data_IF_240938249305
#
_entry.id   IF_240938249305
#
_cell.length_a   1.000
_cell.length_b   1.000
_cell.length_c   1.000
_cell.angle_alpha   90.00
_cell.angle_beta   90.00
_cell.angle_gamma   90.00
#
_symmetry.space_group_name_H-M   'P 1'
#
loop_
_entity.id
_entity.type
_entity.pdbx_description
1 polymer ?
#
# COMPACT_ATOMS: atom_id res chain seq x y z
N UNK A 1 -21.80 33.08 6.14
CA UNK A 1 -21.06 32.62 5.32
C UNK A 1 -20.91 32.58 3.82
N UNK A 2 -20.16 33.00 3.29
CA UNK A 2 -20.18 32.83 1.28
C UNK A 2 -20.03 31.99 0.86
N UNK A 3 -20.77 31.70 -0.52
CA UNK A 3 -20.97 30.66 -1.52
C UNK A 3 -19.61 29.74 -1.58
N UNK A 4 -18.47 30.36 -1.44
CA UNK A 4 -17.24 29.57 -1.46
C UNK A 4 -16.77 29.14 -0.63
N UNK A 5 -17.04 29.56 0.68
CA UNK A 5 -16.68 29.25 1.69
C UNK A 5 -17.29 27.35 2.42
N UNK A 6 -18.70 28.00 1.80
CA UNK A 6 -19.94 26.44 1.62
C UNK A 6 -19.43 25.28 0.93
N UNK A 7 -18.87 25.21 -0.17
CA UNK A 7 -18.44 24.46 -1.31
C UNK A 7 -17.03 23.73 -1.24
N UNK A 8 -15.86 24.51 0.06
CA UNK A 8 -14.99 24.10 0.31
C UNK A 8 -15.40 23.58 1.42
N UNK A 9 -15.76 23.49 2.37
CA UNK A 9 -16.36 22.88 3.35
C UNK A 9 -16.65 21.29 2.74
N UNK A 10 -18.15 21.39 2.11
CA UNK A 10 -18.41 19.88 1.78
C UNK A 10 -17.89 19.26 0.70
N UNK A 11 -16.56 19.46 -0.09
CA UNK A 11 -15.86 19.06 -0.69
C UNK A 11 -15.00 18.64 0.11
N UNK A 12 -14.09 19.08 0.88
CA UNK A 12 -13.23 18.17 1.72
C UNK A 12 -14.04 17.53 2.94
N UNK A 13 -15.37 17.50 3.22
CA UNK A 13 -15.62 16.65 4.10
C UNK A 13 -15.95 15.53 3.19
N UNK A 14 -16.79 15.18 1.78
CA UNK A 14 -16.92 14.32 1.16
C UNK A 14 -15.74 13.70 0.70
N UNK A 15 -14.72 14.05 0.38
CA UNK A 15 -13.12 13.55 -0.15
C UNK A 15 -12.79 12.78 1.04
N UNK A 16 -12.55 13.69 2.21
CA UNK A 16 -11.75 13.03 3.34
C UNK A 16 -12.90 11.79 3.63
N UNK A 17 -13.95 11.86 3.97
CA UNK A 17 -15.07 10.81 4.19
C UNK A 17 -14.51 9.75 3.57
N UNK A 18 -14.52 9.41 2.05
CA UNK A 18 -14.44 8.58 1.22
C UNK A 18 -12.72 7.68 1.21
N UNK A 19 -11.59 8.74 1.40
CA UNK A 19 -10.49 8.40 1.81
C UNK A 19 -10.30 7.28 3.49
N UNK A 20 -11.57 7.73 4.26
CA UNK A 20 -11.04 7.52 5.97
C UNK A 20 -12.24 5.95 5.66
N UNK A 21 -13.10 6.02 4.80
CA UNK A 21 -13.26 4.74 4.30
C UNK A 21 -12.63 3.71 4.02
N UNK A 22 -11.74 4.05 2.62
CA UNK A 22 -10.89 3.39 2.28
C UNK A 22 -9.33 2.95 3.25
N UNK A 23 -9.46 3.70 3.90
CA UNK A 23 -8.27 3.41 5.10
C UNK A 23 -8.48 2.60 6.16
N UNK A 24 -10.51 2.38 6.70
CA UNK A 24 -10.36 1.89 7.59
C UNK A 24 -10.77 0.48 6.40
N UNK A 25 -10.85 0.25 5.42
CA UNK A 25 -11.30 -1.14 5.19
C UNK A 25 -10.02 -1.54 5.01
N UNK A 26 -9.14 -1.19 4.27
CA UNK A 26 -7.64 -1.51 4.09
C UNK A 26 -7.00 -1.98 5.62
N UNK A 27 -7.09 -1.21 6.58
CA UNK A 27 -6.94 -1.79 8.01
C UNK A 27 -7.52 -3.20 8.29
N UNK A 28 -8.88 -2.97 8.04
CA UNK A 28 -9.97 -4.15 8.66
C UNK A 28 -8.99 -5.56 7.74
N UNK A 29 -8.90 -5.38 6.41
CA UNK A 29 -8.66 -6.60 5.44
C UNK A 29 -6.95 -6.78 5.74
N UNK A 30 -6.27 -6.22 6.30
CA UNK A 30 -4.74 -6.43 6.69
C UNK A 30 -4.68 -6.98 8.21
N UNK A 31 -5.86 -6.33 9.08
CA UNK A 31 -5.73 -7.09 10.51
C UNK A 31 -6.44 -8.50 10.46
N UNK A 32 -7.23 -8.73 9.47
CA UNK A 32 -8.19 -10.07 9.22
C UNK A 32 -7.20 -10.93 8.69
N UNK A 33 -6.11 -10.73 7.59
CA UNK A 33 -5.36 -11.39 7.03
C UNK A 33 -4.33 -12.09 8.17
N UNK A 34 -3.88 -11.32 8.94
CA UNK A 34 -2.74 -11.08 9.97
C UNK A 34 -3.25 -12.10 10.59
N UNK A 35 -4.50 -12.01 11.75
CA UNK A 35 -4.94 -12.90 12.36
C UNK A 35 -5.02 -14.25 11.55
N UNK A 36 -5.73 -14.96 10.33
CA UNK A 36 -5.89 -15.83 9.96
C UNK A 36 -4.37 -16.59 9.76
N UNK A 37 -3.63 -15.96 9.43
CA UNK A 37 -1.98 -16.23 9.64
C UNK A 37 -1.44 -16.78 10.90
N UNK A 38 -1.96 -15.89 12.14
CA UNK A 38 -1.38 -16.25 13.24
C UNK A 38 -2.45 -17.80 13.97
N UNK A 39 -3.73 -17.40 13.72
CA UNK A 39 -4.80 -18.82 14.54
C UNK A 39 -4.07 -20.16 13.46
N UNK A 40 -3.52 -20.15 12.55
CA UNK A 40 -3.13 -21.72 12.02
C UNK A 40 -1.78 -21.74 11.76
N UNK A 41 -0.71 -20.89 12.72
CA UNK A 41 0.57 -21.35 12.59
C UNK A 41 1.27 -21.10 14.15
N UNK A 42 0.51 -21.72 15.13
CA UNK A 42 1.22 -21.79 16.23
C UNK A 42 2.26 -22.51 17.05
N UNK A 43 2.80 -23.11 15.83
CA UNK A 43 4.28 -24.05 15.95
C UNK A 43 5.17 -23.67 14.96
N UNK A 44 5.41 -23.26 13.72
CA UNK A 44 6.48 -23.03 13.15
C UNK A 44 6.39 -22.33 11.87
N UNK A 45 7.58 -21.20 12.02
CA UNK A 45 7.26 -20.32 11.03
C UNK A 45 7.01 -18.81 11.43
N UNK A 46 7.30 -17.90 12.50
CA UNK A 46 7.34 -16.73 12.92
C UNK A 46 7.47 -15.64 11.45
N UNK A 47 7.90 -15.83 10.93
CA UNK A 47 8.32 -14.94 9.39
C UNK A 47 7.98 -14.93 7.69
N UNK A 48 6.94 -14.28 7.63
CA UNK A 48 7.42 -13.48 6.63
C UNK A 48 5.96 -12.63 5.93
N UNK A 49 4.79 -12.97 5.56
CA UNK A 49 3.48 -12.73 5.50
C UNK A 49 3.17 -11.63 6.56
N UNK A 50 3.73 -12.02 8.01
CA UNK A 50 3.05 -10.69 8.76
C UNK A 50 3.99 -9.47 8.31
N UNK A 51 4.88 -9.22 8.06
CA UNK A 51 5.79 -8.21 7.48
C UNK A 51 4.65 -7.02 7.07
N UNK A 52 4.55 -7.40 5.80
CA UNK A 52 3.34 -6.67 4.44
C UNK A 52 1.94 -6.62 5.15
N UNK A 53 1.09 -7.10 6.08
CA UNK A 53 -0.13 -7.02 6.27
C UNK A 53 0.44 -6.09 7.23
N UNK A 54 1.20 -5.92 8.59
CA UNK A 54 1.29 -5.08 9.58
C UNK A 54 1.59 -3.43 8.77
N UNK A 55 2.63 -3.33 7.80
CA UNK A 55 2.59 -2.45 7.14
C UNK A 55 1.65 -1.60 6.47
N UNK A 56 0.50 -2.65 5.88
CA UNK A 56 -0.68 -2.52 5.34
C UNK A 56 -1.36 -1.83 6.16
N UNK A 57 -1.40 -2.46 7.71
CA UNK A 57 -2.42 -2.53 8.82
C UNK A 57 -1.76 -0.59 8.94
N UNK A 58 -1.04 -0.53 9.36
CA UNK A 58 -0.50 1.02 10.08
C UNK A 58 -0.22 2.04 8.95
N UNK A 59 -0.40 1.43 7.88
CA UNK A 59 -0.90 2.43 6.83
C UNK A 59 -1.95 2.85 6.57
N UNK A 60 -2.93 1.55 6.37
CA UNK A 60 -4.20 2.02 6.42
C UNK A 60 -4.85 2.92 7.72
N UNK A 61 -4.77 2.32 8.65
CA UNK A 61 -4.93 3.11 10.07
C UNK A 61 -4.23 4.66 9.52
N UNK A 62 -3.30 4.81 9.45
CA UNK A 62 -2.87 6.42 9.45
C UNK A 62 -3.67 7.11 8.18
N UNK A 63 -3.95 6.76 7.28
CA UNK A 63 -4.98 7.21 6.23
C UNK A 63 -6.27 7.51 7.16
N UNK A 64 -6.92 6.41 7.74
CA UNK A 64 -8.06 6.57 8.19
C UNK A 64 -8.03 7.79 9.44
N UNK A 65 -7.09 8.15 10.31
CA UNK A 65 -7.17 9.15 11.30
C UNK A 65 -6.44 10.57 10.65
N UNK A 66 -5.97 10.45 9.51
CA UNK A 66 -5.69 11.78 8.99
C UNK A 66 -7.05 12.25 8.66
N UNK A 67 -7.62 11.44 7.35
CA UNK A 67 -8.95 11.43 7.06
C UNK A 67 -10.45 11.75 7.49
N UNK A 68 -10.24 11.50 9.19
CA UNK A 68 -11.10 11.74 9.95
C UNK A 68 -11.01 12.87 10.70
N UNK A 69 -9.84 12.85 11.05
CA UNK A 69 -9.54 14.96 11.59
C UNK A 69 -9.86 15.72 10.04
N UNK A 70 -9.39 15.38 9.02
CA UNK A 70 -9.96 16.28 7.76
C UNK A 70 -11.36 16.53 7.94
N UNK A 71 -12.08 15.37 8.22
CA UNK A 71 -13.87 15.36 8.19
C UNK A 71 -14.29 16.35 9.32
N UNK A 72 -14.02 15.81 10.50
CA UNK A 72 -14.43 16.78 11.68
C UNK A 72 -13.44 18.00 12.06
N UNK A 73 -12.57 18.63 11.58
CA UNK A 73 -12.36 19.43 11.32
C UNK A 73 -13.10 20.21 10.11
N UNK A 74 -13.12 20.14 9.23
CA UNK A 74 -14.18 20.47 8.53
C UNK A 74 -15.46 20.98 8.69
N UNK A 75 -16.59 19.79 9.64
CA UNK A 75 -17.66 19.79 10.30
C UNK A 75 -17.78 20.87 10.81
N UNK A 76 -16.56 20.38 12.18
CA UNK A 76 -16.86 21.32 13.24
C UNK A 76 -16.22 22.99 13.43
N UNK A 77 -16.17 22.97 11.93
CA UNK A 77 -15.45 24.32 11.75
C UNK A 77 -14.23 24.74 12.67
N UNK A 78 -13.41 23.51 12.90
CA UNK A 78 -12.55 23.74 13.86
C UNK A 78 -10.82 24.24 13.31
N UNK A 79 -10.87 25.27 13.31
CA UNK A 79 -9.53 26.00 12.96
C UNK A 79 -7.95 24.88 13.46
N UNK A 80 -8.01 24.83 15.19
CA UNK A 80 -6.78 23.79 15.44
C UNK A 80 -7.04 22.84 14.79
N UNK A 81 -8.28 22.17 14.59
CA UNK A 81 -7.99 20.11 13.79
C UNK A 81 -7.64 20.80 12.30
N UNK A 82 -8.22 22.01 11.69
CA UNK A 82 -7.85 22.02 10.06
C UNK A 82 -5.87 22.24 10.41
N UNK A 83 -5.35 23.18 10.77
CA UNK A 83 -4.27 23.34 11.26
C UNK A 83 -3.21 21.83 11.56
N UNK A 84 -3.86 21.15 11.82
CA UNK A 84 -3.42 20.16 12.38
C UNK A 84 -3.41 18.94 11.40
N UNK A 85 -4.26 18.64 10.87
CA UNK A 85 -4.58 18.23 9.68
C UNK A 85 -3.92 18.68 8.27
N UNK A 86 -3.50 19.87 8.03
CA UNK A 86 -2.11 20.25 6.82
C UNK A 86 -0.63 19.97 7.67
N UNK A 87 -0.27 19.82 9.12
CA UNK A 87 0.81 19.91 9.65
C UNK A 87 1.26 18.31 9.42
N UNK A 88 -0.01 17.30 9.56
CA UNK A 88 0.42 15.84 9.28
C UNK A 88 0.70 15.74 7.81
N UNK A 89 -0.40 16.18 6.52
CA UNK A 89 0.19 15.94 5.15
C UNK A 89 1.41 15.90 5.05
N UNK A 90 1.50 17.39 5.55
CA UNK A 90 3.25 18.23 5.35
C UNK A 90 4.30 17.46 6.03
N UNK A 91 4.05 16.43 6.71
CA UNK A 91 4.86 15.67 7.34
C UNK A 91 4.55 14.09 6.88
N UNK A 92 3.84 14.03 6.07
CA UNK A 92 3.73 12.68 5.31
C UNK A 92 4.96 12.96 4.07
N UNK A 93 4.17 14.30 3.19
CA UNK A 93 5.11 14.85 1.89
C UNK A 93 6.78 14.52 2.26
N UNK A 94 7.31 15.12 3.49
CA UNK A 94 8.40 14.99 3.54
C UNK A 94 9.23 13.11 4.16
N UNK A 95 8.20 12.79 4.98
CA UNK A 95 8.41 11.11 4.77
C UNK A 95 8.37 10.33 3.52
N UNK A 96 7.67 10.35 2.48
CA UNK A 96 7.70 10.09 1.23
C UNK A 96 8.88 10.60 0.60
N UNK A 97 9.11 11.83 0.65
CA UNK A 97 10.29 12.25 -0.17
C UNK A 97 11.46 11.45 0.60
N UNK A 98 11.64 11.44 1.68
CA UNK A 98 12.80 10.62 2.50
C UNK A 98 12.55 8.85 2.08
N UNK A 99 11.70 8.33 1.77
CA UNK A 99 11.57 6.87 1.80
C UNK A 99 11.83 6.80 0.13
N UNK A 100 11.37 7.96 -0.96
CA UNK A 100 11.61 7.93 -2.14
C UNK A 100 13.35 7.79 -2.05
N UNK A 101 14.00 8.53 -1.53
CA UNK A 101 15.60 8.89 -1.55
C UNK A 101 16.81 7.58 -0.77
N UNK A 102 15.92 7.57 -0.12
CA UNK A 102 16.27 5.98 0.82
C UNK A 102 16.18 4.57 -0.19
N UNK A 103 15.12 4.49 -1.11
CA UNK A 103 14.95 4.02 -1.84
C UNK A 103 15.88 3.82 -2.58
N UNK A 104 16.21 4.82 -3.74
CA UNK A 104 17.44 5.20 -5.02
C UNK A 104 18.83 4.82 -3.84
N UNK A 105 18.73 5.57 -3.14
CA UNK A 105 20.33 5.49 -2.52
C UNK A 105 20.96 4.16 -2.26
N UNK A 106 19.76 3.30 -1.91
CA UNK A 106 20.36 1.63 -1.28
C UNK A 106 19.16 0.89 -2.30
N UNK A 107 19.07 1.06 -3.42
CA UNK A 107 18.86 0.35 -4.45
C UNK A 107 19.40 -1.43 -4.62
N UNK A 108 20.47 -1.50 -4.68
CA UNK A 108 20.85 -3.04 -4.51
C UNK A 108 20.71 -3.21 -3.80
N UNK A 109 20.93 -3.20 -1.76
CA UNK A 109 20.35 -3.51 -0.92
C UNK A 109 18.95 -4.26 -0.96
N UNK A 110 18.42 -3.18 -1.32
CA UNK A 110 16.61 -3.45 -1.18
C UNK A 110 16.48 -4.56 -2.86
N UNK A 111 16.62 -4.83 -3.65
CA UNK A 111 16.54 -6.00 -4.75
C UNK A 111 17.30 -7.26 -4.40
N UNK A 112 18.28 -7.22 -3.50
CA UNK A 112 18.80 -8.62 -2.82
C UNK A 112 17.95 -8.79 -1.63
N UNK A 113 17.48 -7.93 -0.84
CA UNK A 113 16.37 -8.28 0.71
C UNK A 113 15.23 -8.63 -0.23
N UNK A 114 14.59 -8.48 -1.60
CA UNK A 114 13.14 -8.50 -1.99
C UNK A 114 13.48 -9.74 -2.17
N UNK A 115 14.60 -10.27 -3.32
CA UNK A 115 14.93 -11.35 -3.96
C UNK A 115 14.89 -12.88 -2.69
N UNK A 116 15.78 -12.18 -1.70
CA UNK A 116 15.83 -13.27 -0.10
C UNK A 116 14.59 -13.66 0.08
N UNK A 117 13.59 -12.43 0.92
CA UNK A 117 12.11 -12.43 0.93
C UNK A 117 11.32 -13.23 -0.02
N UNK A 118 11.59 -13.24 -1.33
CA UNK A 118 10.65 -14.09 -2.43
C UNK A 118 10.79 -15.52 -2.18
N UNK A 119 12.46 -15.91 -1.86
CA UNK A 119 12.78 -17.14 -1.72
C UNK A 119 12.72 -17.75 -0.79
N UNK A 120 12.16 -16.99 0.51
CA UNK A 120 11.73 -17.34 1.58
C UNK A 120 10.63 -18.03 1.94
N UNK A 121 9.45 -17.34 0.60
CA UNK A 121 8.56 -17.29 0.62
C UNK A 121 7.97 -18.62 0.24
N UNK A 122 9.06 -18.94 -1.06
CA UNK A 122 9.05 -20.46 -2.20
C UNK A 122 9.51 -21.61 -0.76
N UNK A 123 10.51 -20.88 -0.37
CA UNK A 123 10.98 -22.03 0.63
C UNK A 123 9.87 -22.93 1.66
N UNK A 124 9.07 -22.09 2.40
CA UNK A 124 7.47 -22.39 3.11
C UNK A 124 6.70 -22.90 2.24
N UNK A 125 6.86 -22.86 0.98
CA UNK A 125 5.73 -23.48 0.62
C UNK A 125 4.86 -24.35 0.47
N UNK A 126 5.91 -25.80 0.57
CA UNK A 126 5.37 -27.20 1.13
C UNK A 126 4.53 -27.46 2.55
N UNK A 127 5.22 -26.40 3.33
CA UNK A 127 4.77 -26.54 4.50
C UNK A 127 3.78 -25.32 4.96
N UNK A 128 2.85 -24.80 4.52
CA UNK A 128 2.45 -23.87 4.45
C UNK A 128 0.64 -24.56 4.31
N UNK A 129 -0.35 -23.71 4.40
CA UNK A 129 -1.42 -23.91 4.72
C UNK A 129 -1.92 -23.45 3.05
N UNK A 130 -3.21 -23.92 2.61
CA UNK A 130 -3.70 -23.54 1.49
C UNK A 130 -4.10 -22.13 0.89
N UNK A 131 -4.18 -21.19 2.10
CA UNK A 131 -4.52 -20.32 1.47
C UNK A 131 -2.85 -19.38 1.73
N UNK A 132 -1.87 -19.50 2.20
CA UNK A 132 -0.58 -19.32 2.13
C UNK A 132 -0.18 -19.87 0.37
N UNK A 133 -0.50 -20.88 -0.10
CA UNK A 133 -0.11 -21.55 -1.08
C UNK A 133 -0.93 -20.94 -2.28
N UNK A 134 -1.86 -20.52 -1.86
CA UNK A 134 -3.17 -19.92 -3.31
C UNK A 134 -2.31 -18.55 -3.44
N UNK A 135 -1.62 -17.85 -2.32
CA UNK A 135 -0.93 -16.33 -2.75
C UNK A 135 0.05 -16.48 -3.37
N UNK A 136 1.12 -17.83 -3.08
CA UNK A 136 1.94 -17.89 -3.70
C UNK A 136 1.69 -18.59 -5.45
N UNK A 137 0.71 -19.14 -5.66
CA UNK A 137 0.18 -19.52 -7.04
C UNK A 137 -0.52 -18.21 -7.70
N UNK A 138 -1.50 -17.89 -7.05
CA UNK A 138 -1.73 -16.28 -7.33
C UNK A 138 -0.66 -15.55 -8.50
N UNK A 139 0.51 -15.85 -6.96
CA UNK A 139 2.04 -14.48 -8.11
C UNK A 139 2.83 -15.42 -8.97
N UNK A 140 2.46 -16.42 -9.12
CA UNK A 140 2.88 -17.60 -10.23
C UNK A 140 2.20 -17.20 -11.73
N UNK A 141 1.16 -16.92 -11.35
CA UNK A 141 0.21 -16.35 -12.72
C UNK A 141 0.18 -14.92 -12.88
N UNK A 142 -0.24 -14.21 -12.21
CA UNK A 142 0.14 -13.05 -12.36
C UNK A 142 1.26 -12.71 -12.81
N UNK A 143 2.44 -12.91 -12.46
CA UNK A 143 3.80 -12.82 -13.48
C UNK A 143 4.33 -13.64 -14.02
N UNK A 144 3.45 -14.47 -14.47
CA UNK A 144 3.66 -15.82 -15.16
C UNK A 144 4.99 -16.11 -15.23
N UNK A 145 5.48 -16.70 -14.08
CA UNK A 145 6.72 -17.06 -13.53
C UNK A 145 6.55 -18.58 -13.02
N UNK A 146 7.61 -19.36 -13.14
CA UNK A 146 7.51 -20.24 -12.40
C UNK A 146 8.38 -20.45 -11.45
N UNK A 147 8.47 -21.29 -9.71
CA UNK A 147 9.54 -21.12 -8.55
C UNK A 147 10.79 -19.97 -8.55
N UNK A 148 11.61 -20.05 -7.74
CA UNK A 148 12.13 -18.69 -7.53
C UNK A 148 13.08 -18.64 -9.28
N UNK A 149 13.73 -19.81 -9.38
CA UNK A 149 14.51 -19.72 -10.21
C UNK A 149 14.39 -20.05 -11.84
N UNK A 150 13.07 -20.90 -11.79
CA UNK A 150 12.59 -21.24 -12.71
C UNK A 150 11.61 -22.88 -12.24
N UNK A 151 10.74 -23.47 -13.30
CA UNK A 151 10.27 -24.39 -12.96
C UNK A 151 11.29 -25.73 -12.58
N UNK A 152 12.45 -25.79 -13.11
CA UNK A 152 13.39 -26.41 -12.50
C UNK A 152 13.25 -26.88 -10.81
N UNK A 153 13.51 -25.42 -10.40
CA UNK A 153 13.50 -25.22 -8.73
C UNK A 153 12.64 -26.23 -7.40
N UNK A 154 11.64 -26.79 -8.69
CA UNK A 154 10.65 -27.91 -7.86
C UNK A 154 11.31 -29.07 -8.04
N UNK A 155 12.65 -29.46 -8.44
CA UNK A 155 13.47 -30.47 -9.13
C UNK A 155 12.97 -31.88 -8.12
N UNK A 156 12.40 -31.97 -7.07
CA UNK A 156 12.10 -33.03 -6.29
C UNK A 156 10.48 -33.26 -5.86
N UNK A 157 9.35 -32.53 -6.53
CA UNK A 157 8.08 -32.12 -6.03
C UNK A 157 6.94 -32.15 -7.41
N UNK A 158 5.52 -32.37 -7.08
CA UNK A 158 4.57 -31.76 -8.66
C UNK A 158 4.85 -30.21 -8.42
N UNK A 159 5.08 -29.84 -9.73
CA UNK A 159 5.27 -28.92 -10.29
C UNK A 159 3.98 -28.19 -10.12
N UNK A 160 3.71 -27.05 -9.05
CA UNK A 160 1.80 -26.37 -8.93
C UNK A 160 1.70 -26.15 -10.43
N UNK A 161 0.29 -26.01 -10.32
CA UNK A 161 -0.87 -25.77 -11.67
C UNK A 161 -0.82 -24.53 -11.81
N UNK A 162 -0.80 -23.54 -10.57
CA UNK A 162 -0.19 -22.00 -10.98
C UNK A 162 1.12 -22.25 -12.34
N UNK A 163 2.38 -22.90 -12.63
CA UNK A 163 3.07 -22.57 -13.45
C UNK A 163 2.58 -22.53 -14.24
N UNK A 164 1.48 -23.63 -15.00
CA UNK A 164 1.13 -24.20 -16.27
C UNK A 164 0.84 -22.64 -17.40
N UNK A 165 1.75 -23.32 -18.38
CA UNK A 165 1.52 -21.57 -19.56
C UNK A 165 0.75 -22.21 -20.67
N UNK A 166 -0.61 -21.92 -20.30
CA UNK A 166 -1.74 -21.98 -21.09
C UNK A 166 -1.47 -21.44 -22.35
N UNK A 167 -0.94 -20.43 -22.41
CA UNK A 167 -0.75 -19.84 -23.82
C UNK A 167 0.47 -20.60 -24.90
N UNK A 168 1.14 -21.39 -24.38
CA UNK A 168 2.30 -21.84 -25.04
C UNK A 168 1.85 -22.96 -26.05
N UNK A 169 2.50 -22.90 -27.81
CA UNK A 169 2.34 -23.41 -28.99
C UNK A 169 3.60 -24.38 -28.42
N UNK A 170 4.36 -23.97 -27.50
CA UNK A 170 6.18 -24.43 -27.37
C UNK A 170 6.53 -25.60 -26.51
N UNK A 171 7.03 -26.34 -27.00
CA UNK A 171 7.83 -27.52 -25.98
C UNK A 171 7.75 -27.50 -25.19
N UNK A 172 7.49 -26.89 -23.89
CA UNK A 172 7.66 -26.66 -22.25
C UNK A 172 5.97 -26.40 -22.16
N UNK A 173 5.79 -27.33 -21.68
CA UNK A 173 4.32 -27.50 -20.29
C UNK A 173 4.19 -26.00 -19.15
N UNK A 174 5.59 -25.45 -18.57
CA UNK A 174 5.84 -24.30 -17.59
C UNK A 174 6.24 -23.18 -18.57
N UNK A 175 6.18 -21.84 -17.29
CA UNK A 175 6.95 -20.99 -17.71
C UNK A 175 8.13 -21.09 -17.23
N UNK A 176 9.19 -20.72 -18.31
CA UNK A 176 10.27 -20.74 -17.62
C UNK A 176 10.95 -19.96 -17.06
N UNK A 177 10.34 -18.86 -16.98
CA UNK A 177 11.32 -17.40 -16.00
C UNK A 177 11.01 -17.73 -14.49
N UNK A 178 11.91 -17.70 -13.84
CA UNK A 178 11.80 -18.05 -12.53
C UNK A 178 11.29 -16.41 -11.71
N UNK A 179 10.26 -16.38 -10.51
CA UNK A 179 9.75 -15.28 -10.10
C UNK A 179 10.36 -14.28 -9.93
N UNK A 180 11.78 -14.43 -9.28
CA UNK A 180 12.56 -13.14 -8.81
C UNK A 180 12.97 -12.91 -9.99
N UNK A 181 13.13 -12.93 -11.03
CA UNK A 181 13.85 -12.36 -12.59
C UNK A 181 12.21 -11.70 -13.01
N UNK A 182 11.14 -12.33 -12.83
CA UNK A 182 10.08 -12.18 -13.54
C UNK A 182 9.30 -10.75 -12.40
N UNK A 183 9.33 -10.61 -11.04
CA UNK A 183 9.52 -9.61 -10.62
C UNK A 183 10.12 -8.45 -10.53
N UNK A 184 11.80 -8.65 -10.26
CA UNK A 184 12.42 -7.12 -10.87
C UNK A 184 11.45 -6.72 -11.95
N UNK A 185 11.80 -7.15 -13.31
CA UNK A 185 11.29 -6.88 -14.62
C UNK A 185 10.11 -6.41 -14.56
N UNK A 186 8.86 -7.11 -14.08
CA UNK A 186 8.03 -6.26 -14.04
C UNK A 186 8.01 -4.86 -12.69
N UNK A 187 8.63 -4.87 -12.03
CA UNK A 187 9.28 -3.39 -11.44
C UNK A 187 9.60 -2.80 -12.11
N UNK A 188 10.42 -2.83 -13.16
CA UNK A 188 11.42 -2.49 -14.51
C UNK A 188 10.34 -1.82 -15.01
N UNK A 189 9.39 -2.54 -16.04
CA UNK A 189 8.52 -2.33 -16.89
C UNK A 189 7.56 -1.23 -16.57
N UNK A 190 7.19 -1.53 -15.21
CA UNK A 190 6.35 -0.53 -14.52
C UNK A 190 6.58 0.73 -13.93
N UNK A 191 7.55 0.51 -13.38
CA UNK A 191 9.06 1.92 -12.98
C UNK A 191 8.11 3.02 -13.23
N UNK A 192 7.86 3.46 -14.31
CA UNK A 192 7.05 4.45 -14.87
C UNK A 192 5.84 5.00 -13.89
N UNK A 193 5.14 3.74 -13.80
CA UNK A 193 3.74 3.97 -13.70
C UNK A 193 3.92 4.23 -12.15
N UNK A 194 5.16 3.68 -11.40
CA UNK A 194 4.95 3.71 -9.81
C UNK A 194 5.80 5.07 -9.34
N UNK A 195 6.58 5.35 -10.22
CA UNK A 195 6.71 6.93 -10.37
C UNK A 195 5.75 8.23 -10.20
N UNK A 196 4.52 7.88 -11.57
CA UNK A 196 3.66 8.35 -11.76
C UNK A 196 2.86 8.81 -10.55
N UNK A 197 2.33 7.29 -10.09
CA UNK A 197 1.38 7.36 -8.93
C UNK A 197 2.17 7.74 -7.74
N UNK A 198 3.08 7.68 -7.01
CA UNK A 198 3.70 8.32 -6.33
C UNK A 198 3.46 9.76 -6.40
N UNK A 199 4.21 10.33 -7.28
CA UNK A 199 3.68 12.21 -7.81
C UNK A 199 2.26 12.47 -7.74
N UNK A 200 1.24 12.14 -8.27
CA UNK A 200 -0.06 11.72 -8.06
C UNK A 200 -0.58 11.73 -6.40
N UNK A 201 0.07 11.20 -5.36
CA UNK A 201 -0.43 11.22 -4.07
C UNK A 201 0.53 12.64 -3.52
N UNK A 202 1.81 12.78 -3.67
CA UNK A 202 2.49 13.83 -3.19
C UNK A 202 1.76 15.44 -3.68
N UNK A 203 1.07 15.33 -5.16
CA UNK A 203 0.38 16.76 -5.42
C UNK A 203 -1.10 16.54 -4.74
N UNK A 204 -1.58 15.24 -4.55
CA UNK A 204 -2.91 14.99 -3.89
C UNK A 204 -2.58 15.64 -1.98
N UNK A 205 -1.63 15.47 -1.41
CA UNK A 205 -1.29 16.10 -0.52
C UNK A 205 -1.10 17.39 -0.50
N UNK A 206 -0.61 17.94 -1.09
CA UNK A 206 -0.38 19.60 -1.34
C UNK A 206 -1.42 20.15 -1.87
N UNK A 207 -2.24 19.93 -2.22
CA UNK A 207 -4.10 20.33 -3.10
C UNK A 207 -5.05 19.80 -1.44
N UNK A 208 -4.58 18.67 -0.66
CA UNK A 208 -4.92 18.86 1.12
C UNK A 208 -4.43 19.51 1.72
N UNK A 209 -2.86 19.78 1.84
CA UNK A 209 -2.52 21.35 2.58
C UNK A 209 -3.28 22.41 2.50
N UNK A 210 -3.17 23.53 0.84
CA UNK A 210 -3.39 24.07 0.57
C UNK A 210 -4.97 24.61 0.92
N UNK A 211 -6.21 23.37 0.86
CA UNK A 211 -7.61 23.83 1.24
C UNK A 211 -7.76 23.01 2.85
N UNK A 212 -6.53 22.99 3.24
CA UNK A 212 -6.53 22.45 4.82
C UNK A 212 -6.08 23.99 5.64
N UNK A 213 -5.49 24.50 5.08
CA UNK A 213 -5.05 25.16 5.82
C UNK A 213 -5.71 27.05 5.32
N UNK A 214 -6.03 27.28 4.62
CA UNK A 214 -7.04 27.88 3.48
C UNK A 214 -8.11 28.33 4.32
N UNK A 215 -9.36 26.90 4.77
CA UNK A 215 -10.26 26.65 5.12
C UNK A 215 -10.22 26.91 6.46
N UNK A 216 -8.72 26.46 7.17
CA UNK A 216 -8.74 26.91 8.65
C UNK A 216 -8.13 28.37 9.17
N UNK A 217 -7.88 29.27 8.10
CA UNK A 217 -7.51 30.67 7.97
C UNK A 217 -9.32 31.28 7.64
N UNK A 218 -9.63 30.94 6.95
CA UNK A 218 -11.42 31.08 7.08
C UNK A 218 -11.89 31.41 7.99
N UNK A 219 -11.81 30.11 8.61
CA UNK A 219 -12.39 29.73 10.42
C UNK A 219 -11.98 31.15 11.56
N UNK A 220 -10.42 30.78 11.28
CA UNK A 220 -9.90 32.23 12.41
C UNK A 220 -10.44 33.32 11.99
N UNK A 221 -10.45 33.52 10.62
CA UNK A 221 -10.97 35.05 10.01
C UNK A 221 -12.53 35.51 10.79
N UNK A 222 -13.03 34.25 10.69
CA UNK A 222 -14.75 34.25 10.60
C UNK A 222 -15.12 34.38 12.35
N UNK A 223 -14.17 33.75 13.12
CA UNK A 223 -14.05 33.82 14.58
C UNK A 223 -13.90 35.45 15.34
N UNK A 224 -12.27 35.85 14.17
CA UNK A 224 -11.90 37.31 14.78
C UNK A 224 -12.87 37.93 14.73
N UNK A 225 -13.61 38.01 13.78
CA UNK A 225 -14.91 39.08 13.43
C UNK A 225 -15.84 38.71 14.39
N UNK A 226 -16.00 38.27 15.08
CA UNK A 226 -17.42 37.86 16.46
C UNK A 226 -18.71 37.35 16.04
N UNK A 227 -18.88 36.95 15.02
CA UNK A 227 -20.23 36.69 14.02
C UNK A 227 -20.53 34.81 14.63
N UNK A 228 -19.74 34.92 15.76
CA UNK A 228 -20.00 33.20 16.45
C UNK A 228 -21.10 33.43 17.33
#
# INVERSE_FOLDING_TARGET
>A
MGFTSTTVKYVLFFFNFFIALCGATICGISIYVWKQDKAQFSDITKQDLTTPCIILAIAGALVFLVAFLGCCGAIQESSCMMILYAIILLALIFLEAAVIGLTYWKKNELENTLSNKMADAFANYNSSPPNYKSSIDEMQKDLKCCGTTGPSYWHSGVVPDSCLDSSSQSASKYYQTGCIDAFKNFIQQNIKTIINVALGIGIAEIIGVIFGLYYASHIRRYSERGYA
#
